data_IF_759256556863
#
_entry.id   IF_759256556863
#
_cell.length_a   1.000
_cell.length_b   1.000
_cell.length_c   1.000
_cell.angle_alpha   90.00
_cell.angle_beta   90.00
_cell.angle_gamma   90.00
#
_symmetry.space_group_name_H-M   'P 1'
#
loop_
_entity.id
_entity.type
_entity.pdbx_description
1 polymer ?
#
# COMPACT_ATOMS: atom_id res chain seq x y z
N UNK A 1 -51.06 -27.18 4.56
CA UNK A 1 -50.50 -25.95 4.34
C UNK A 1 -48.74 -26.64 4.41
N UNK A 2 -48.11 -26.69 3.16
CA UNK A 2 -46.94 -27.45 3.06
C UNK A 2 -45.70 -26.08 3.89
N UNK A 3 -44.88 -26.27 5.22
CA UNK A 3 -43.43 -25.89 4.74
C UNK A 3 -43.43 -25.11 4.42
N UNK A 4 -43.04 -24.37 3.37
CA UNK A 4 -41.95 -23.93 2.33
C UNK A 4 -40.28 -23.32 3.14
N UNK A 5 -39.83 -24.18 3.74
CA UNK A 5 -38.22 -23.29 4.04
C UNK A 5 -37.34 -23.31 2.95
N UNK A 6 -37.50 -21.99 3.23
CA UNK A 6 -36.46 -20.89 2.42
C UNK A 6 -35.29 -21.03 3.20
N UNK A 7 -34.73 -21.65 2.47
CA UNK A 7 -33.04 -21.97 2.60
C UNK A 7 -32.45 -20.70 1.69
N UNK A 8 -32.05 -19.58 2.46
CA UNK A 8 -31.33 -18.26 1.93
C UNK A 8 -29.81 -18.68 2.08
N UNK A 9 -29.17 -19.45 1.32
CA UNK A 9 -28.05 -20.10 1.63
C UNK A 9 -27.21 -18.93 1.51
N UNK A 10 -26.41 -18.34 2.26
CA UNK A 10 -25.02 -17.34 2.06
C UNK A 10 -24.14 -17.15 0.92
N UNK A 11 -24.38 -16.06 0.13
CA UNK A 11 -23.83 -16.28 -1.31
C UNK A 11 -21.88 -16.51 -0.83
N UNK A 12 -21.73 -17.47 -1.48
CA UNK A 12 -20.13 -17.66 -1.35
C UNK A 12 -19.01 -16.89 -1.34
N UNK A 13 -19.58 -15.92 -1.76
CA UNK A 13 -18.47 -14.83 -1.52
C UNK A 13 -18.34 -14.06 -0.69
N UNK A 14 -19.05 -14.96 0.87
CA UNK A 14 -18.87 -13.62 1.65
C UNK A 14 -17.82 -14.90 2.55
N UNK A 15 -17.31 -14.20 3.65
CA UNK A 15 -16.16 -14.67 4.43
C UNK A 15 -17.61 -15.29 5.46
N UNK A 16 -17.02 -17.01 5.53
CA UNK A 16 -17.73 -17.62 6.52
C UNK A 16 -17.10 -17.11 7.79
N UNK A 17 -16.48 -16.46 8.19
CA UNK A 17 -16.20 -16.04 9.58
C UNK A 17 -14.67 -14.61 8.91
N UNK A 18 -15.29 -13.42 8.86
CA UNK A 18 -14.90 -12.56 8.51
C UNK A 18 -14.26 -11.69 10.34
N UNK A 19 -13.24 -11.65 10.87
CA UNK A 19 -12.31 -10.89 11.76
C UNK A 19 -12.49 -9.31 11.71
N UNK A 20 -12.96 -8.76 12.73
CA UNK A 20 -12.77 -7.23 12.48
C UNK A 20 -11.55 -6.89 12.12
N UNK A 21 -10.43 -7.41 12.21
CA UNK A 21 -9.04 -7.34 11.68
C UNK A 21 -8.81 -7.03 9.96
N UNK A 22 -9.94 -7.98 9.31
CA UNK A 22 -9.72 -8.72 8.30
C UNK A 22 -10.83 -7.83 7.81
N UNK A 23 -11.78 -7.26 7.84
CA UNK A 23 -12.60 -6.15 7.69
C UNK A 23 -11.58 -4.93 7.80
N UNK A 24 -10.81 -4.39 8.62
CA UNK A 24 -10.26 -3.69 8.70
C UNK A 24 -8.73 -3.47 7.81
N UNK A 25 -8.27 -4.98 7.48
CA UNK A 25 -7.60 -4.41 6.56
C UNK A 25 -7.74 -4.53 4.85
N UNK A 26 -8.51 -4.85 4.57
CA UNK A 26 -9.52 -4.48 3.17
C UNK A 26 -9.54 -3.08 3.09
N UNK A 27 -10.78 -2.40 4.30
CA UNK A 27 -10.74 -1.05 4.04
C UNK A 27 -9.62 -0.10 4.20
N UNK A 28 -8.67 -0.82 4.87
CA UNK A 28 -7.43 -0.14 4.28
C UNK A 28 -6.29 -0.08 2.92
N UNK A 29 -6.40 -1.47 2.42
CA UNK A 29 -6.05 -1.15 1.32
C UNK A 29 -6.52 -0.62 0.47
N UNK A 30 -8.05 -1.09 0.37
CA UNK A 30 -8.80 -0.08 -0.58
C UNK A 30 -8.63 1.14 -1.37
N UNK A 31 -8.39 1.98 0.57
CA UNK A 31 -7.88 3.50 0.33
C UNK A 31 -6.91 3.73 0.02
N UNK A 32 -5.85 3.17 0.23
CA UNK A 32 -4.76 2.57 -0.60
C UNK A 32 -4.34 3.07 -1.84
N UNK A 33 -5.07 2.00 -2.30
CA UNK A 33 -5.10 1.63 -3.71
C UNK A 33 -6.07 2.58 -4.31
N UNK A 34 -7.28 3.13 -4.08
CA UNK A 34 -7.68 4.36 -4.52
C UNK A 34 -7.04 5.39 -4.60
N UNK A 35 -5.77 6.05 -3.24
CA UNK A 35 -5.20 7.22 -3.13
C UNK A 35 -3.98 7.31 -4.10
N UNK A 36 -3.04 5.62 -4.48
CA UNK A 36 -2.47 5.82 -5.33
C UNK A 36 -2.67 5.90 -6.67
N UNK A 37 -4.05 5.36 -7.10
CA UNK A 37 -4.34 5.66 -8.59
C UNK A 37 -4.08 4.22 -9.56
N UNK A 38 -2.79 3.40 -8.38
CA UNK A 38 -1.86 2.05 -9.05
C UNK A 38 -3.55 1.06 -8.85
N UNK A 39 -3.32 0.32 -9.64
CA UNK A 39 -3.88 -1.36 -9.11
C UNK A 39 -3.75 -1.90 -7.89
N UNK A 40 -2.75 -1.40 -7.13
CA UNK A 40 -1.79 -1.73 -6.16
C UNK A 40 -1.61 -0.86 -5.14
N UNK A 41 -1.25 -1.77 -3.86
CA UNK A 41 -1.01 -0.61 -2.58
C UNK A 41 0.86 -1.46 -2.37
N UNK A 42 1.58 -0.18 -2.29
CA UNK A 42 3.08 -0.38 -1.33
C UNK A 42 3.30 -0.05 0.07
N UNK A 43 3.22 -0.84 0.30
CA UNK A 43 3.14 -0.62 2.16
C UNK A 43 3.78 -1.16 2.83
N UNK A 44 4.53 -0.93 4.20
CA UNK A 44 5.04 -1.94 4.98
C UNK A 44 4.10 -2.28 5.98
N UNK A 45 4.46 -3.67 6.36
CA UNK A 45 4.21 -4.27 7.22
C UNK A 45 3.84 -2.92 8.74
N UNK A 46 4.75 -2.51 9.04
CA UNK A 46 4.62 -1.70 9.97
C UNK A 46 3.75 -0.45 9.90
N UNK A 47 3.49 -0.02 9.07
CA UNK A 47 2.76 0.87 8.38
C UNK A 47 1.54 0.73 8.34
N UNK A 48 0.99 -0.74 8.16
CA UNK A 48 -0.08 -1.51 8.35
C UNK A 48 -0.44 -1.54 9.64
N UNK A 49 0.72 -1.81 10.23
CA UNK A 49 0.30 -1.94 12.19
C UNK A 49 -0.39 -0.60 12.89
N UNK A 50 0.42 0.48 12.29
CA UNK A 50 0.48 1.34 12.72
C UNK A 50 -1.05 2.37 12.36
N UNK A 51 -0.85 1.96 11.50
CA UNK A 51 -2.66 2.51 10.62
C UNK A 51 -3.67 1.74 11.44
N UNK A 52 -3.79 0.78 11.64
CA UNK A 52 -4.97 -0.34 12.47
C UNK A 52 -4.99 0.58 13.98
N UNK A 53 -3.95 0.51 14.32
CA UNK A 53 -3.67 0.62 15.69
C UNK A 53 -4.47 2.18 16.09
N UNK A 54 -3.76 3.37 14.58
CA UNK A 54 -4.47 4.47 15.17
C UNK A 54 -5.95 4.95 14.59
N UNK A 55 -6.51 4.36 13.25
CA UNK A 55 -7.89 3.93 12.71
C UNK A 55 -8.68 3.61 13.40
N UNK A 56 -8.16 2.11 13.98
CA UNK A 56 -9.60 1.22 14.20
C UNK A 56 -9.37 0.78 15.73
N UNK A 57 -8.02 1.42 16.52
CA UNK A 57 -7.72 1.34 18.17
C UNK A 57 -7.37 -0.40 18.03
N UNK A 58 -6.90 -1.06 16.79
CA UNK A 58 -6.82 -2.39 16.66
C UNK A 58 -4.97 -2.59 17.09
N UNK A 59 -4.58 -3.08 18.27
CA UNK A 59 -3.27 -3.00 18.52
C UNK A 59 -3.06 -4.31 18.15
N UNK A 60 -2.12 -4.87 16.85
CA UNK A 60 -1.70 -5.96 16.36
C UNK A 60 0.33 -6.54 16.52
N UNK A 61 0.20 -7.42 16.78
CA UNK A 61 1.56 -7.67 16.41
C UNK A 61 2.24 -7.97 14.75
N UNK A 62 3.14 -7.64 14.21
CA UNK A 62 3.72 -8.04 12.90
C UNK A 62 2.77 -9.69 12.57
N UNK A 63 3.26 -10.86 13.37
CA UNK A 63 3.16 -12.20 13.34
C UNK A 63 1.77 -12.26 12.93
N UNK A 64 0.69 -11.74 13.95
CA UNK A 64 -0.66 -11.47 14.29
C UNK A 64 -1.41 -11.07 12.81
N UNK A 65 -0.56 -10.02 12.27
CA UNK A 65 -0.92 -9.05 10.94
C UNK A 65 -0.16 -10.63 9.99
N UNK A 66 0.48 -10.93 9.54
CA UNK A 66 0.58 -12.13 9.02
C UNK A 66 0.15 -13.14 8.44
N UNK A 67 -0.99 -13.67 9.71
CA UNK A 67 -1.66 -14.89 9.64
C UNK A 67 -2.82 -14.68 8.85
N UNK A 68 -3.29 -13.00 9.32
CA UNK A 68 -4.61 -12.42 9.01
C UNK A 68 -4.30 -12.28 7.06
N UNK A 69 -3.06 -11.94 6.78
CA UNK A 69 -2.57 -11.10 5.49
C UNK A 69 -2.73 -13.21 4.77
N UNK A 70 -1.73 -13.80 5.56
CA UNK A 70 -1.58 -15.13 4.76
C UNK A 70 -3.31 -15.94 4.77
N UNK A 71 -4.47 -15.76 5.66
CA UNK A 71 -5.89 -15.88 5.47
C UNK A 71 -6.47 -15.29 4.43
N UNK A 72 -6.39 -14.12 4.47
CA UNK A 72 -7.02 -13.61 2.64
C UNK A 72 -6.38 -13.74 1.56
N UNK A 73 -5.03 -14.22 1.53
CA UNK A 73 -4.32 -14.33 0.52
C UNK A 73 -4.77 -15.79 -0.08
N UNK A 74 -5.12 -16.59 1.05
CA UNK A 74 -5.56 -18.17 1.05
C UNK A 74 -6.85 -18.09 0.13
N UNK A 75 -7.93 -17.36 0.66
CA UNK A 75 -8.97 -16.78 0.64
C UNK A 75 -9.78 -15.77 -0.88
N UNK A 76 -8.54 -15.50 -1.52
CA UNK A 76 -8.42 -14.94 -2.98
C UNK A 76 -8.83 -13.62 -2.68
N UNK A 77 -8.70 -12.93 -1.21
CA UNK A 77 -9.25 -11.73 -1.37
C UNK A 77 -8.38 -10.62 -1.71
N UNK A 78 -6.69 -10.94 -1.17
CA UNK A 78 -5.73 -10.25 -2.12
C UNK A 78 -4.68 -10.90 -2.57
N UNK A 79 -3.39 -10.30 -3.52
CA UNK A 79 -2.76 -10.73 -3.72
C UNK A 79 -1.05 -10.28 -3.27
N UNK A 80 -0.29 -10.82 -2.91
CA UNK A 80 0.78 -10.24 -2.04
C UNK A 80 2.10 -10.84 -3.23
N UNK A 81 3.09 -9.80 -3.40
CA UNK A 81 4.25 -9.71 -4.31
C UNK A 81 5.75 -8.98 -3.15
N UNK A 82 6.20 -10.42 -3.06
CA UNK A 82 7.52 -9.35 -2.14
C UNK A 82 8.51 -9.06 -3.51
N UNK A 83 9.13 -7.82 -2.89
CA UNK A 83 9.96 -7.24 -3.81
C UNK A 83 11.48 -7.34 -3.22
N UNK A 84 12.07 -7.89 -3.98
CA UNK A 84 14.21 -8.04 -3.55
C UNK A 84 14.43 -6.91 -4.78
N UNK A 85 15.24 -6.11 -4.25
CA UNK A 85 16.33 -5.90 -5.08
C UNK A 85 18.03 -5.51 -4.90
N UNK A 86 18.69 -6.05 -5.69
CA UNK A 86 20.30 -6.29 -5.35
C UNK A 86 20.96 -4.40 -5.42
N UNK A 87 21.67 -3.98 -4.50
CA UNK A 87 22.13 -3.00 -4.56
C UNK A 87 23.18 -2.84 -4.96
N UNK A 88 23.92 -1.09 -5.40
CA UNK A 88 25.50 -1.44 -6.05
C UNK A 88 26.87 -2.23 -5.59
N UNK A 89 26.26 -2.38 -4.47
CA UNK A 89 27.13 -3.15 -3.41
C UNK A 89 26.95 -5.20 -3.30
N UNK A 90 26.10 -5.55 -4.24
CA UNK A 90 25.88 -6.49 -3.94
C UNK A 90 24.67 -6.97 -2.76
N UNK A 91 24.41 -6.39 -2.37
CA UNK A 91 23.48 -6.24 -1.12
C UNK A 91 22.20 -6.57 -1.12
N UNK A 92 21.29 -7.22 -0.83
CA UNK A 92 20.25 -7.73 -0.75
C UNK A 92 19.08 -6.80 -0.21
N UNK A 93 18.20 -5.62 -0.65
CA UNK A 93 17.27 -4.69 -0.52
C UNK A 93 15.72 -5.12 -0.08
N UNK A 94 15.26 -5.67 0.81
CA UNK A 94 14.10 -6.10 1.08
C UNK A 94 13.54 -4.65 0.88
N UNK A 95 12.54 -4.61 -0.43
CA UNK A 95 11.55 -3.45 -0.71
C UNK A 95 9.58 -3.97 -0.26
N UNK A 96 9.50 -2.82 0.07
CA UNK A 96 7.88 -2.73 0.45
C UNK A 96 7.04 -3.99 -0.40
N UNK A 97 6.27 -4.61 0.61
CA UNK A 97 5.44 -5.69 -0.45
C UNK A 97 4.06 -5.12 -0.92
N UNK A 98 4.15 -5.07 -2.28
CA UNK A 98 3.15 -4.98 -3.15
C UNK A 98 1.74 -5.67 -2.88
N UNK A 99 0.80 -5.22 -2.37
CA UNK A 99 -0.53 -5.81 -2.23
C UNK A 99 -1.60 -5.35 -3.54
N UNK A 100 -1.98 -6.25 -3.90
CA UNK A 100 -3.50 -6.11 -4.80
C UNK A 100 -5.02 -6.70 -4.00
N UNK A 101 -5.68 -5.63 -4.54
CA UNK A 101 -7.31 -6.33 -3.68
C UNK A 101 -7.52 -6.89 -5.25
N UNK A 102 -8.21 -8.21 -4.92
CA UNK A 102 -8.49 -9.15 -5.87
C UNK A 102 -10.64 -8.56 -6.06
N UNK A 103 -10.55 -8.69 -7.15
CA UNK A 103 -12.14 -8.40 -7.55
C UNK A 103 -13.24 -9.18 -6.33
N UNK A 104 -13.13 -10.24 -6.15
CA UNK A 104 -13.79 -10.91 -4.30
C UNK A 104 -13.87 -10.13 -3.42
N UNK A 105 -12.64 -9.23 -3.09
CA UNK A 105 -12.47 -8.12 -2.10
C UNK A 105 -13.03 -7.03 -2.35
N UNK A 106 -13.12 -6.66 -3.89
CA UNK A 106 -13.57 -5.43 -4.23
C UNK A 106 -15.85 -5.62 -4.10
N UNK A 107 -16.31 -6.60 -4.30
CA UNK A 107 -17.42 -7.01 -4.10
C UNK A 107 -17.61 -7.82 -2.64
N UNK A 108 -16.94 -7.68 -1.80
CA UNK A 108 -17.06 -7.88 -0.10
C UNK A 108 -17.19 -6.19 0.12
N UNK A 109 -16.30 -5.90 -0.43
CA UNK A 109 -16.47 -4.03 0.45
C UNK A 109 -17.67 -3.82 -0.45
N UNK A 110 -17.72 -3.87 -1.69
CA UNK A 110 -18.91 -2.89 -1.96
C UNK A 110 -20.58 -3.27 -1.11
N UNK A 111 -20.74 -4.74 -0.77
CA UNK A 111 -21.59 -5.17 0.01
C UNK A 111 -21.87 -4.57 1.20
N UNK A 112 -20.46 -4.02 1.89
CA UNK A 112 -20.19 -2.90 2.96
C UNK A 112 -20.18 -1.25 2.76
N UNK A 113 -20.04 -0.93 1.62
CA UNK A 113 -20.23 -0.03 0.85
C UNK A 113 -21.74 0.54 0.98
N UNK A 114 -23.00 -0.09 0.49
CA UNK A 114 -24.01 -0.34 0.51
C UNK A 114 -24.41 0.32 1.88
N UNK A 115 -23.90 0.15 2.99
CA UNK A 115 -24.48 0.52 4.61
C UNK A 115 -23.70 2.06 4.77
N UNK A 116 -23.04 2.32 4.10
CA UNK A 116 -21.86 3.85 4.74
C UNK A 116 -21.60 4.56 3.95
N UNK A 117 -21.98 5.80 4.22
CA UNK A 117 -21.21 7.26 3.58
C UNK A 117 -20.35 7.31 4.47
N UNK A 118 -19.87 6.53 5.59
CA UNK A 118 -18.79 6.60 6.58
C UNK A 118 -17.62 6.54 6.08
N UNK A 119 -17.38 6.11 5.35
CA UNK A 119 -15.96 6.03 4.27
C UNK A 119 -15.57 7.09 3.38
N UNK A 120 -16.63 7.98 3.23
CA UNK A 120 -15.94 9.37 2.47
C UNK A 120 -15.27 10.05 3.38
N UNK A 121 -15.31 10.30 4.58
CA UNK A 121 -15.03 10.88 6.02
C UNK A 121 -13.09 10.07 6.15
N UNK A 122 -13.22 8.87 6.15
CA UNK A 122 -12.10 7.97 6.18
C UNK A 122 -11.10 8.48 5.17
N UNK A 123 -11.84 8.81 4.00
CA UNK A 123 -10.47 8.87 2.93
C UNK A 123 -9.84 10.33 3.15
N UNK A 124 -10.38 11.32 4.03
CA UNK A 124 -9.78 12.61 4.21
C UNK A 124 -8.84 12.41 5.22
N UNK A 125 -9.01 11.20 6.46
CA UNK A 125 -8.62 11.50 7.50
C UNK A 125 -6.72 10.64 7.14
N UNK A 126 -6.74 9.90 6.44
CA UNK A 126 -5.52 9.35 6.06
C UNK A 126 -4.41 10.16 5.50
N UNK A 127 -3.56 10.43 6.05
CA UNK A 127 -2.32 11.29 5.44
C UNK A 127 -1.89 10.84 4.29
N UNK A 128 -1.43 11.97 3.26
CA UNK A 128 -0.87 11.28 1.92
C UNK A 128 0.68 10.47 2.25
N UNK A 129 1.17 10.24 2.94
CA UNK A 129 2.07 10.08 3.42
C UNK A 129 3.12 8.81 2.80
N UNK A 130 2.65 7.96 1.91
CA UNK A 130 2.75 6.97 1.33
C UNK A 130 3.62 7.38 -0.23
N UNK A 131 3.29 8.55 -0.74
CA UNK A 131 3.41 8.99 -1.44
C UNK A 131 5.19 9.86 -1.18
N UNK A 132 5.49 10.44 0.23
CA UNK A 132 6.08 11.33 0.58
C UNK A 132 7.47 10.52 0.35
N UNK A 133 7.93 9.06 0.22
CA UNK A 133 9.21 8.13 -0.02
C UNK A 133 9.60 8.01 -1.60
N UNK A 134 8.11 8.24 -2.59
CA UNK A 134 8.23 8.51 -4.05
C UNK A 134 8.91 10.16 -4.47
N UNK A 135 8.44 11.00 -3.30
CA UNK A 135 8.58 12.11 -3.40
C UNK A 135 10.28 12.83 -2.99
N UNK A 136 10.19 12.13 -1.91
CA UNK A 136 12.47 12.14 -1.43
C UNK A 136 12.98 11.37 -2.22
N UNK A 137 12.94 10.10 -2.51
CA UNK A 137 13.91 9.71 -3.82
C UNK A 137 13.79 10.16 -5.38
N UNK A 138 12.59 11.25 -5.71
CA UNK A 138 12.55 12.14 -6.66
C UNK A 138 13.72 13.12 -6.67
N UNK A 139 13.05 13.99 -5.16
CA UNK A 139 13.97 15.35 -4.79
C UNK A 139 15.42 14.61 -4.85
N UNK A 140 15.93 13.31 -4.26
CA UNK A 140 17.48 12.95 -3.94
C UNK A 140 17.53 12.84 -5.48
N UNK A 141 16.99 11.95 -6.51
CA UNK A 141 17.85 12.14 -8.03
C UNK A 141 17.79 13.35 -8.72
N UNK A 142 17.50 14.48 -7.93
CA UNK A 142 17.00 15.93 -9.03
C UNK A 142 18.25 16.62 -7.88
N UNK A 143 18.46 16.20 -7.06
CA UNK A 143 19.62 16.48 -6.45
C UNK A 143 20.97 16.26 -6.89
N UNK A 144 21.00 14.93 -7.62
CA UNK A 144 22.25 14.52 -7.75
C UNK A 144 22.34 14.76 -9.12
N UNK A 145 21.84 14.87 -10.06
CA UNK A 145 21.51 15.36 -11.39
C UNK A 145 22.33 16.95 -11.79
N UNK A 146 21.78 17.73 -10.16
CA UNK A 146 22.37 18.78 -10.61
C UNK A 146 23.79 19.21 -9.84
N UNK A 147 24.43 18.06 -8.97
CA UNK A 147 26.16 18.22 -8.97
C UNK A 147 26.52 17.66 -10.10
N UNK A 148 26.08 17.17 -10.91
CA UNK A 148 27.00 16.61 -12.21
C UNK A 148 26.96 17.24 -13.70
N UNK A 149 26.31 18.30 -13.62
CA UNK A 149 26.69 19.80 -14.21
C UNK A 149 28.32 20.23 -14.23
N UNK A 150 29.15 19.97 -14.84
CA UNK A 150 30.15 20.76 -14.54
C UNK A 150 30.16 22.07 -14.43
N UNK A 151 30.93 22.73 -13.11
CA UNK A 151 31.10 23.99 -12.89
C UNK A 151 31.39 24.46 -14.03
N UNK A 152 30.83 25.91 -15.22
CA UNK A 152 31.42 26.50 -15.55
C UNK A 152 32.40 27.45 -15.57
N UNK A 153 34.03 26.84 -16.09
CA UNK A 153 35.20 26.84 -15.37
C UNK A 153 35.48 28.34 -15.39
N UNK A 154 35.60 28.96 -14.25
CA UNK A 154 35.82 30.53 -13.93
C UNK A 154 36.51 30.84 -14.97
N UNK A 155 36.78 32.53 -15.74
CA UNK A 155 37.01 32.83 -17.13
C UNK A 155 38.28 33.29 -16.70
N UNK A 156 39.17 33.07 -15.57
CA UNK A 156 40.36 33.52 -15.37
C UNK A 156 40.94 31.77 -16.06
N UNK A 157 40.35 30.76 -15.82
CA UNK A 157 41.26 29.78 -15.66
C UNK A 157 40.75 29.20 -17.16
N UNK A 158 39.77 29.95 -18.15
CA UNK A 158 40.06 29.45 -19.51
C UNK A 158 41.05 30.47 -19.80
N UNK A 159 41.50 31.70 -19.76
CA UNK A 159 42.17 32.64 -20.10
C UNK A 159 43.97 31.69 -19.80
N UNK A 160 43.82 31.46 -18.65
CA UNK A 160 45.24 30.48 -18.54
C UNK A 160 45.25 29.62 -19.55
N UNK A 161 44.58 28.70 -19.85
CA UNK A 161 44.36 27.79 -20.81
C UNK A 161 44.87 28.11 -22.56
N UNK A 162 44.53 29.25 -22.58
CA UNK A 162 44.89 29.73 -23.63
C UNK A 162 46.33 30.61 -23.99
N UNK A 163 46.85 30.19 -23.05
CA UNK A 163 47.98 30.59 -22.72
C UNK A 163 49.09 29.53 -22.77
N UNK A 164 48.62 28.25 -22.87
CA UNK A 164 49.50 27.03 -22.74
C UNK A 164 49.28 26.45 -24.22
#
# INVERSE_FOLDING_TARGET
MQKISISISRPNWLPQKSSKIDEALLKTLAVFQGKSGKGYCATSQDVLCSLLSKYYKLKISRRCLNYHLKYLEKNGYIRRVRRISQDKFGRLKCLPTLYWLLPKAMNFLRGLFRFGRRIGQWFKDIPKQVIVREQIEKAKKTDVQKSEKPMPMPVWVTEILKFL
#
